data_IF_252494842740
#
_entry.id   IF_252494842740
#
_cell.length_a   1.000
_cell.length_b   1.000
_cell.length_c   1.000
_cell.angle_alpha   90.00
_cell.angle_beta   90.00
_cell.angle_gamma   90.00
#
_symmetry.space_group_name_H-M   'P 1'
#
loop_
_entity.id
_entity.type
_entity.pdbx_description
1 polymer ?
#
# COMPACT_ATOMS: atom_id res chain seq x y z
N UNK A 1 9.40 5.53 17.87
CA UNK A 1 9.15 5.52 16.95
C UNK A 1 8.79 4.29 16.11
N UNK A 2 7.88 4.01 15.10
CA UNK A 2 7.58 3.39 14.81
C UNK A 2 7.63 3.00 12.90
N UNK A 3 7.37 1.81 12.84
CA UNK A 3 7.02 1.54 11.43
C UNK A 3 5.73 0.95 11.06
N UNK A 4 5.01 1.63 10.19
CA UNK A 4 3.88 1.16 9.80
C UNK A 4 3.18 1.39 8.47
N UNK A 5 2.25 1.23 7.90
CA UNK A 5 1.47 1.38 6.66
C UNK A 5 0.99 2.73 7.11
N UNK A 6 1.05 3.42 5.87
CA UNK A 6 0.20 4.77 5.42
C UNK A 6 -0.69 4.98 6.19
N UNK A 7 -1.87 3.97 5.83
CA UNK A 7 -3.10 3.77 6.24
C UNK A 7 -3.59 3.70 7.71
N UNK A 8 -2.45 2.93 8.47
CA UNK A 8 -2.94 2.92 9.30
C UNK A 8 -2.59 3.66 10.45
N UNK A 9 -1.03 4.62 10.05
CA UNK A 9 -0.37 5.86 10.29
C UNK A 9 -1.79 6.82 10.71
N UNK A 10 -2.38 7.31 9.57
CA UNK A 10 -3.20 8.53 9.09
C UNK A 10 -4.42 8.34 9.89
N UNK A 11 -4.99 6.94 10.16
CA UNK A 11 -6.26 6.97 11.26
C UNK A 11 -6.03 7.32 12.69
N UNK A 12 -4.76 7.17 13.16
CA UNK A 12 -4.31 7.96 14.46
C UNK A 12 -3.97 9.60 14.35
N UNK A 13 -3.88 9.72 13.65
CA UNK A 13 -3.51 11.29 13.37
C UNK A 13 -5.15 11.77 12.95
N UNK A 14 -6.28 11.21 12.35
CA UNK A 14 -6.99 11.48 11.97
C UNK A 14 -8.11 11.59 13.26
N UNK A 15 -7.48 10.49 14.12
CA UNK A 15 -8.79 10.30 15.63
C UNK A 15 -8.09 11.15 16.80
N UNK A 16 -6.93 12.57 16.26
CA UNK A 16 -6.51 12.86 17.34
C UNK A 16 -5.49 12.46 17.89
N UNK A 17 -5.02 11.01 17.47
CA UNK A 17 -3.92 10.86 18.66
C UNK A 17 -2.93 11.69 18.62
N UNK A 18 -1.69 12.02 19.83
CA UNK A 18 -0.33 12.28 19.53
C UNK A 18 0.61 11.55 18.96
N UNK A 19 0.10 11.48 17.75
CA UNK A 19 1.19 10.71 16.67
C UNK A 19 1.62 12.05 15.10
N UNK A 20 2.65 11.49 15.16
CA UNK A 20 2.91 12.46 13.62
C UNK A 20 3.15 11.46 12.61
N UNK A 21 2.83 11.35 11.20
CA UNK A 21 3.47 10.76 10.59
C UNK A 21 4.69 11.32 9.67
N UNK A 22 5.87 10.60 9.58
CA UNK A 22 6.70 11.34 8.72
C UNK A 22 6.90 9.97 7.81
N UNK A 23 7.09 10.77 6.53
CA UNK A 23 8.26 9.82 5.50
C UNK A 23 9.31 10.18 5.73
N UNK A 24 10.57 8.70 5.06
CA UNK A 24 11.97 8.97 5.29
C UNK A 24 12.59 10.22 4.19
N UNK A 25 13.77 10.75 4.79
CA UNK A 25 14.42 11.76 3.52
C UNK A 25 15.01 10.71 2.31
N UNK A 26 15.10 9.69 2.78
CA UNK A 26 15.87 8.97 1.58
C UNK A 26 14.53 7.85 0.33
N UNK A 27 13.30 7.79 1.12
CA UNK A 27 12.57 7.55 0.55
C UNK A 27 11.53 6.60 0.79
N UNK A 28 10.77 6.52 0.62
CA UNK A 28 9.57 4.58 0.56
C UNK A 28 9.04 4.63 -0.38
N UNK A 29 8.76 2.95 -0.35
CA UNK A 29 8.09 2.35 -1.60
C UNK A 29 6.71 2.38 -1.60
N UNK A 30 5.76 2.48 -2.88
CA UNK A 30 4.96 2.84 -2.98
C UNK A 30 4.61 1.04 -3.76
N UNK A 31 4.08 0.52 -3.51
CA UNK A 31 3.98 -0.98 -4.28
C UNK A 31 2.16 -1.25 -3.71
N UNK A 32 1.58 -1.51 -4.76
CA UNK A 32 0.15 -1.36 -5.32
C UNK A 32 -0.03 -2.88 -4.78
N UNK A 33 -1.39 -3.33 -4.18
CA UNK A 33 -1.77 -4.14 -3.78
C UNK A 33 -2.67 -5.07 -4.63
N UNK A 34 -2.09 -6.16 -4.95
CA UNK A 34 -2.79 -6.91 -6.44
C UNK A 34 -3.95 -7.76 -5.98
N UNK A 35 -4.89 -7.71 -7.42
CA UNK A 35 -5.98 -9.02 -7.78
C UNK A 35 -5.66 -9.65 -8.35
N UNK A 36 -5.80 -10.61 -8.84
CA UNK A 36 -5.60 -11.44 -9.60
C UNK A 36 -6.42 -12.43 -9.91
N UNK A 37 -6.98 -13.17 -11.03
CA UNK A 37 -7.73 -14.04 -11.49
C UNK A 37 -7.48 -15.61 -11.48
N UNK A 38 -7.69 -16.46 -10.75
CA UNK A 38 -7.01 -17.58 -10.37
C UNK A 38 -7.07 -18.18 -11.95
N UNK A 39 -6.16 -18.98 -12.43
CA UNK A 39 -6.23 -19.39 -14.04
C UNK A 39 -7.21 -20.85 -13.54
N UNK A 40 -7.52 -21.09 -14.80
CA UNK A 40 -8.80 -22.30 -14.55
C UNK A 40 -10.16 -21.99 -13.42
N UNK A 41 -10.14 -21.05 -13.41
CA UNK A 41 -11.60 -20.88 -12.53
C UNK A 41 -12.78 -21.04 -13.47
N UNK A 42 -13.62 -21.61 -12.57
CA UNK A 42 -15.20 -21.85 -13.29
C UNK A 42 -16.18 -20.58 -13.55
N UNK A 43 -15.41 -19.47 -12.79
CA UNK A 43 -16.60 -18.48 -12.53
C UNK A 43 -15.76 -16.92 -13.36
N UNK A 44 -14.78 -17.56 -14.48
CA UNK A 44 -14.38 -16.21 -14.94
C UNK A 44 -14.75 -14.77 -15.10
N UNK A 45 -15.99 -15.36 -16.40
CA UNK A 45 -16.49 -14.29 -15.80
C UNK A 45 -17.27 -12.74 -14.77
N UNK A 46 -17.77 -13.73 -13.76
CA UNK A 46 -17.57 -13.27 -12.68
C UNK A 46 -16.49 -12.95 -11.92
N UNK A 47 -15.42 -13.69 -11.91
CA UNK A 47 -14.10 -12.76 -11.53
C UNK A 47 -13.76 -11.59 -12.18
N UNK A 48 -14.00 -11.16 -13.66
CA UNK A 48 -13.53 -10.46 -14.57
C UNK A 48 -14.29 -9.00 -13.95
N UNK A 49 -15.20 -9.00 -13.52
CA UNK A 49 -16.32 -8.30 -13.02
C UNK A 49 -16.30 -7.74 -11.81
N UNK A 50 -15.68 -8.85 -10.67
CA UNK A 50 -15.24 -8.30 -9.39
C UNK A 50 -13.73 -7.45 -9.65
N UNK A 51 -13.24 -7.94 -10.70
CA UNK A 51 -12.13 -6.89 -10.91
C UNK A 51 -12.36 -5.40 -11.40
N UNK A 52 -12.89 -5.76 -12.09
CA UNK A 52 -13.61 -4.10 -12.30
C UNK A 52 -14.08 -3.38 -11.77
N UNK A 53 -15.53 -4.26 -11.32
CA UNK A 53 -15.54 -3.23 -10.16
C UNK A 53 -14.69 -2.76 -8.93
N UNK A 54 -13.68 -3.75 -8.52
CA UNK A 54 -12.41 -3.21 -7.52
C UNK A 54 -11.69 -1.96 -7.88
N UNK A 55 -11.55 -2.00 -9.11
CA UNK A 55 -10.84 -1.09 -10.30
C UNK A 55 -11.58 0.13 -10.46
N UNK A 56 -13.01 0.09 -10.60
CA UNK A 56 -14.38 1.19 -10.53
C UNK A 56 -13.64 3.01 -9.72
N UNK A 57 -14.38 3.94 -10.40
CA UNK A 57 -14.03 5.24 -9.76
C UNK A 57 -14.88 5.25 -8.10
N UNK A 58 -15.94 4.46 -8.40
CA UNK A 58 -16.88 4.64 -7.18
C UNK A 58 -15.94 3.98 -6.15
N UNK A 59 -15.69 2.58 -6.62
CA UNK A 59 -15.01 1.38 -5.40
C UNK A 59 -13.82 2.28 -5.11
N UNK A 60 -12.87 3.08 -5.93
CA UNK A 60 -11.47 3.40 -5.70
C UNK A 60 -11.93 4.75 -4.67
N UNK A 61 -13.30 5.62 -4.90
CA UNK A 61 -13.49 6.47 -4.09
C UNK A 61 -13.60 5.91 -2.39
N UNK A 62 -14.47 5.12 -2.10
CA UNK A 62 -14.64 4.58 -1.21
C UNK A 62 -13.55 4.21 -0.22
N UNK A 63 -12.50 3.35 -0.93
CA UNK A 63 -11.20 2.62 -0.87
C UNK A 63 -10.37 4.26 -0.24
N UNK A 64 -10.28 4.89 -0.72
CA UNK A 64 -9.70 6.32 -0.30
C UNK A 64 -10.53 6.99 0.91
N UNK A 65 -12.20 7.61 0.72
CA UNK A 65 -12.47 8.39 1.90
C UNK A 65 -12.87 7.62 3.39
N UNK A 66 -12.78 6.53 2.91
CA UNK A 66 -13.29 5.18 4.30
C UNK A 66 -12.40 4.50 4.81
N UNK A 67 -11.65 4.33 3.90
CA UNK A 67 -10.38 3.19 4.28
C UNK A 67 -9.02 3.71 4.13
N UNK A 68 -8.75 4.77 4.17
CA UNK A 68 -7.57 5.68 3.80
C UNK A 68 -6.92 5.01 2.93
N UNK A 69 -7.01 4.40 2.36
CA UNK A 69 -6.26 3.76 0.82
C UNK A 69 -6.31 4.48 -0.01
N UNK A 70 -4.70 4.93 -0.74
CA UNK A 70 -4.82 5.86 -1.75
C UNK A 70 -5.10 4.82 -3.17
N UNK A 71 -5.52 5.62 -3.90
CA UNK A 71 -6.35 4.70 -5.08
C UNK A 71 -5.41 4.49 -5.95
N UNK A 72 -5.69 3.44 -6.71
CA UNK A 72 -4.49 3.28 -8.60
C UNK A 72 -4.98 3.92 -9.38
N UNK A 73 -6.40 5.19 -8.94
CA UNK A 73 -6.70 5.43 -10.32
C UNK A 73 -6.08 7.19 -10.21
N UNK A 74 -6.01 7.42 -11.13
CA UNK A 74 -5.25 9.32 -11.37
C UNK A 74 -6.93 10.02 -11.07
N UNK A 75 -8.06 9.51 -10.99
CA UNK A 75 -9.13 10.15 -10.89
C UNK A 75 -9.67 10.14 -9.90
N UNK A 76 -9.13 9.73 -8.63
CA UNK A 76 -9.75 9.80 -7.41
C UNK A 76 -8.47 10.44 -6.70
N UNK A 77 -8.78 11.47 -5.42
CA UNK A 77 -8.52 12.13 -4.39
C UNK A 77 -7.86 11.33 -3.76
N UNK A 78 -6.99 11.77 -3.19
CA UNK A 78 -6.05 11.22 -1.93
C UNK A 78 -6.80 11.04 -0.56
N UNK A 79 -7.01 10.22 0.17
CA UNK A 79 -7.19 9.99 1.49
C UNK A 79 -6.99 11.63 2.47
N UNK A 80 -7.81 12.12 3.24
CA UNK A 80 -8.16 12.81 4.06
C UNK A 80 -6.58 13.34 4.64
N UNK A 81 -6.05 14.05 4.48
CA UNK A 81 -4.81 14.39 5.32
C UNK A 81 -3.70 13.54 4.96
N UNK A 82 -3.59 13.27 3.54
CA UNK A 82 -2.46 12.61 3.03
C UNK A 82 -2.36 13.56 1.34
N UNK A 83 -1.08 14.24 1.39
CA UNK A 83 -0.95 14.93 0.14
C UNK A 83 -0.84 13.70 -0.67
N UNK A 84 -0.61 14.35 -2.16
CA UNK A 84 -0.74 13.63 -3.66
C UNK A 84 0.42 12.68 -3.64
N UNK A 85 0.84 11.62 -4.13
CA UNK A 85 2.03 10.71 -4.04
C UNK A 85 3.06 11.74 -4.79
N UNK A 86 2.86 11.83 -5.35
CA UNK A 86 4.16 12.75 -6.03
C UNK A 86 5.08 13.73 -5.56
N UNK A 87 4.20 14.12 -3.90
CA UNK A 87 4.97 14.87 -3.16
C UNK A 87 6.19 13.98 -1.99
N UNK A 88 6.12 12.32 -2.35
CA UNK A 88 6.29 11.77 -1.71
C UNK A 88 7.89 11.13 -2.62
N UNK A 89 8.63 11.34 -1.69
CA UNK A 89 9.90 10.46 -2.31
C UNK A 89 9.78 8.92 -2.40
N UNK A 90 9.68 8.36 -3.45
CA UNK A 90 9.43 7.04 -3.43
C UNK A 90 10.72 6.46 -4.34
N UNK A 91 11.22 5.37 -3.50
CA UNK A 91 12.40 4.45 -4.13
C UNK A 91 12.00 3.60 -5.11
N UNK A 92 12.95 3.58 -5.94
CA UNK A 92 12.61 2.46 -7.39
C UNK A 92 12.66 0.90 -6.70
N UNK A 93 11.60 0.39 -6.64
CA UNK A 93 11.43 -1.15 -6.03
C UNK A 93 11.61 -1.94 -6.97
N UNK A 94 12.52 -2.59 -6.91
CA UNK A 94 13.00 -3.90 -8.21
C UNK A 94 12.31 -4.95 -6.90
N UNK A 95 11.06 -5.24 -7.98
CA UNK A 95 10.13 -6.65 -7.66
C UNK A 95 10.81 -7.89 -8.09
N UNK A 96 11.94 -8.11 -9.02
CA UNK A 96 12.45 -9.24 -9.30
C UNK A 96 13.85 -9.78 -8.07
N UNK A 97 14.34 -8.65 -7.57
CA UNK A 97 15.58 -8.78 -6.45
C UNK A 97 14.75 -8.92 -5.25
N UNK A 98 13.41 -8.40 -4.93
CA UNK A 98 13.33 -8.72 -3.98
C UNK A 98 12.39 -9.94 -3.47
N UNK A 99 11.78 -10.58 -4.87
CA UNK A 99 10.92 -11.84 -4.89
C UNK A 99 12.49 -12.76 -4.50
N UNK A 100 13.29 -12.42 -5.20
CA UNK A 100 14.34 -13.50 -5.09
C UNK A 100 15.61 -13.75 -3.83
N UNK A 101 15.45 -12.63 -3.43
CA UNK A 101 16.19 -12.37 -2.41
C UNK A 101 15.50 -12.26 -0.65
N UNK A 102 14.06 -12.80 -0.87
CA UNK A 102 12.93 -12.22 0.08
C UNK A 102 13.65 -13.14 1.65
N UNK A 103 13.67 -14.53 1.40
CA UNK A 103 14.57 -15.35 2.40
C UNK A 103 15.70 -14.87 3.65
N UNK A 104 16.78 -14.42 2.75
CA UNK A 104 17.50 -13.47 2.97
C UNK A 104 17.55 -12.26 3.77
N UNK A 105 16.62 -11.69 3.08
CA UNK A 105 16.10 -10.44 3.97
C UNK A 105 15.64 -10.15 5.21
N UNK A 106 14.44 -11.44 4.86
CA UNK A 106 14.06 -11.97 6.19
C UNK A 106 14.60 -12.13 7.35
N UNK A 107 15.31 -13.18 7.24
CA UNK A 107 16.44 -13.54 8.18
C UNK A 107 17.56 -12.69 8.52
N UNK A 108 17.93 -11.61 8.07
CA UNK A 108 19.15 -10.47 8.08
C UNK A 108 17.97 -10.01 9.31
N UNK A 109 16.77 -9.50 8.84
CA UNK A 109 15.98 -8.91 9.89
C UNK A 109 15.49 -9.37 10.74
N UNK A 110 15.46 -10.50 11.29
CA UNK A 110 14.97 -11.57 12.73
C UNK A 110 16.43 -11.76 13.42
N UNK A 111 17.71 -11.59 12.78
CA UNK A 111 19.09 -11.78 13.23
C UNK A 111 18.90 -9.61 14.08
N UNK A 112 18.62 -8.79 13.26
CA UNK A 112 18.91 -7.65 13.62
C UNK A 112 17.92 -7.48 15.12
N UNK A 113 16.61 -7.86 14.80
CA UNK A 113 15.63 -8.02 16.02
C UNK A 113 16.26 -8.61 17.26
N UNK A 114 16.75 -9.53 16.63
CA UNK A 114 17.03 -10.29 18.04
C UNK A 114 18.90 -10.04 19.11
N UNK A 115 19.15 -8.90 18.14
CA UNK A 115 20.59 -8.80 18.61
C UNK A 115 22.11 -9.65 18.10
N UNK A 116 21.48 -10.18 17.48
CA UNK A 116 22.73 -10.81 16.42
C UNK A 116 23.35 -9.82 15.03
#
# INVERSE_FOLDING_TARGET
VGLTLEKEAIKYVNAGSPVKMVYPSEGTSAVPDGVAIIKGSKNIENAKKFVDFALSKDTQSIMSTQLSRRSVRNDVEAPKGLGPLSDIKLVDYDFDWASANKEDVLNKWKDVLIGK
#
